data_IF_521872875999
#
_entry.id   IF_521872875999
#
_cell.length_a   1.000
_cell.length_b   1.000
_cell.length_c   1.000
_cell.angle_alpha   90.00
_cell.angle_beta   90.00
_cell.angle_gamma   90.00
#
_symmetry.space_group_name_H-M   'P 1'
#
loop_
_entity.id
_entity.type
_entity.pdbx_description
1 polymer ?
#
# COMPACT_ATOMS: atom_id res chain seq x y z
N UNK A 1 10.08 -21.74 -45.58
CA UNK A 1 10.23 -21.18 -44.27
C UNK A 1 9.13 -20.10 -43.83
N UNK A 2 8.37 -20.83 -42.98
CA UNK A 2 6.72 -20.55 -43.11
C UNK A 2 7.38 -19.88 -41.97
N UNK A 3 7.14 -18.56 -41.26
CA UNK A 3 7.29 -17.84 -40.02
C UNK A 3 5.88 -17.52 -39.14
N UNK A 4 5.82 -18.38 -38.52
CA UNK A 4 4.60 -18.31 -37.73
C UNK A 4 4.95 -17.13 -36.90
N UNK A 5 4.14 -16.34 -36.91
CA UNK A 5 3.93 -15.47 -36.57
C UNK A 5 2.49 -15.50 -34.66
N UNK A 6 3.34 -15.22 -33.67
CA UNK A 6 2.59 -15.46 -32.80
C UNK A 6 1.40 -14.04 -32.62
N UNK A 7 0.02 -14.09 -32.26
CA UNK A 7 -0.77 -12.79 -32.04
C UNK A 7 -0.13 -12.60 -30.16
N UNK A 8 0.53 -11.16 -30.54
CA UNK A 8 0.60 -10.54 -28.92
C UNK A 8 -0.37 -10.29 -28.40
N UNK A 9 -0.55 -11.03 -27.28
CA UNK A 9 -1.53 -10.80 -26.24
C UNK A 9 -1.79 -9.34 -25.68
N UNK A 10 -2.65 -8.07 -26.54
CA UNK A 10 -2.64 -6.84 -25.69
C UNK A 10 -3.03 -6.85 -24.45
N UNK A 11 -2.53 -6.02 -23.50
CA UNK A 11 -2.84 -5.86 -22.41
C UNK A 11 -4.42 -5.59 -22.48
N UNK A 12 -5.31 -6.45 -21.88
CA UNK A 12 -7.25 -5.78 -21.75
C UNK A 12 -7.34 -5.30 -20.59
N UNK A 13 -6.53 -5.53 -19.75
CA UNK A 13 -6.82 -5.67 -18.29
C UNK A 13 -6.87 -3.82 -17.55
N UNK A 14 -6.25 -3.37 -17.98
CA UNK A 14 -6.02 -1.80 -17.16
C UNK A 14 -6.95 -0.90 -17.70
N UNK A 15 -7.57 -0.85 -18.92
CA UNK A 15 -8.71 0.03 -19.41
C UNK A 15 -10.26 -0.29 -18.65
N UNK A 16 -10.26 -1.36 -17.66
CA UNK A 16 -11.63 -1.51 -17.20
C UNK A 16 -11.46 -0.47 -15.60
N UNK A 17 -10.04 -0.16 -14.99
CA UNK A 17 -9.45 0.59 -13.76
C UNK A 17 -10.91 1.50 -13.84
N UNK A 18 -11.85 1.66 -12.83
CA UNK A 18 -12.37 3.21 -12.85
C UNK A 18 -11.12 4.41 -13.18
N UNK A 19 -11.45 5.97 -13.31
CA UNK A 19 -10.71 6.53 -13.85
C UNK A 19 -10.21 7.39 -12.63
N UNK A 20 -8.51 7.27 -12.80
CA UNK A 20 -7.67 7.54 -11.95
C UNK A 20 -7.53 7.13 -10.48
N UNK A 21 -7.36 5.69 -10.79
CA UNK A 21 -7.13 4.61 -9.36
C UNK A 21 -5.71 4.60 -9.59
N UNK A 22 -5.58 4.54 -8.31
CA UNK A 22 -4.27 4.37 -8.09
C UNK A 22 -4.02 2.32 -8.47
N UNK A 23 -3.07 1.62 -8.96
CA UNK A 23 -3.06 0.48 -9.34
C UNK A 23 -1.93 -0.13 -8.51
N UNK A 24 -1.66 -1.21 -7.96
CA UNK A 24 -0.73 -1.77 -7.42
C UNK A 24 -0.72 -3.14 -7.45
N UNK A 25 0.25 -3.94 -8.36
CA UNK A 25 0.84 -4.92 -8.69
C UNK A 25 1.58 -5.43 -7.66
N UNK A 26 0.79 -7.04 -7.77
CA UNK A 26 0.90 -7.66 -6.39
C UNK A 26 1.36 -8.78 -6.92
N UNK A 27 3.05 -9.82 -6.34
CA UNK A 27 3.04 -10.78 -6.84
C UNK A 27 3.30 -11.94 -5.72
N UNK A 28 2.35 -13.20 -5.90
CA UNK A 28 3.10 -14.25 -4.86
C UNK A 28 3.96 -15.50 -5.49
N UNK A 29 4.88 -15.98 -4.81
CA UNK A 29 6.00 -16.68 -5.21
C UNK A 29 6.82 -17.22 -3.89
N UNK A 30 5.94 -18.04 -3.21
CA UNK A 30 5.95 -18.49 -2.27
C UNK A 30 7.89 -18.54 -1.95
N UNK A 31 8.57 -17.97 -0.61
CA UNK A 31 9.47 -18.29 -0.26
C UNK A 31 10.72 -17.56 -0.94
N UNK A 32 9.70 -16.68 -1.84
CA UNK A 32 10.78 -15.62 -3.14
C UNK A 32 10.70 -14.25 -2.94
N UNK A 33 9.05 -14.24 -3.61
CA UNK A 33 8.62 -12.81 -3.42
C UNK A 33 7.38 -13.19 -2.97
N UNK A 34 6.91 -11.93 -2.06
CA UNK A 34 5.65 -11.89 -1.45
C UNK A 34 5.41 -10.30 -1.10
N UNK A 35 4.49 -10.13 -2.24
CA UNK A 35 4.26 -8.45 -2.68
C UNK A 35 2.58 -8.08 -2.18
N UNK A 36 2.25 -8.06 -1.35
CA UNK A 36 0.33 -8.12 -0.74
C UNK A 36 -0.30 -6.53 0.01
N UNK A 37 -1.33 -6.40 0.41
CA UNK A 37 -1.77 -5.65 0.74
C UNK A 37 -2.27 -5.72 2.00
N UNK A 38 -1.71 -5.06 2.96
CA UNK A 38 -1.81 -5.44 4.48
C UNK A 38 -3.38 -5.00 5.07
N UNK A 39 -3.73 -3.89 4.80
CA UNK A 39 -4.98 -3.34 4.76
C UNK A 39 -4.98 -2.36 3.52
N UNK A 40 -6.39 -2.07 3.45
CA UNK A 40 -6.92 -0.73 2.34
C UNK A 40 -7.93 -1.58 1.67
N UNK A 41 -9.03 -0.33 1.27
CA UNK A 41 -10.26 -1.13 0.70
C UNK A 41 -9.90 -0.76 -1.12
N UNK A 42 -10.30 -2.15 -1.20
CA UNK A 42 -9.49 -2.10 -2.90
C UNK A 42 -11.05 -1.96 -3.58
N UNK A 43 -11.10 -1.19 -4.88
CA UNK A 43 -11.78 -0.37 -5.46
C UNK A 43 -11.77 -1.10 -6.92
N UNK A 44 -10.65 -2.09 -7.18
CA UNK A 44 -10.45 -2.77 -8.34
C UNK A 44 -9.74 -3.64 -7.96
N UNK A 45 -9.95 -5.06 -8.63
CA UNK A 45 -8.97 -6.19 -8.46
C UNK A 45 -9.00 -6.70 -10.08
N UNK A 46 -7.98 -7.39 -10.26
CA UNK A 46 -7.66 -8.15 -11.73
C UNK A 46 -6.59 -8.90 -11.29
N UNK A 47 -6.57 -10.03 -11.94
CA UNK A 47 -6.02 -11.40 -11.65
C UNK A 47 -5.68 -11.88 -12.99
N UNK A 48 -4.24 -11.90 -13.44
CA UNK A 48 -3.07 -12.45 -14.37
C UNK A 48 -2.77 -13.26 -14.68
N UNK A 49 -2.71 -13.79 -13.38
CA UNK A 49 -2.37 -15.55 -13.56
C UNK A 49 -2.51 -15.37 -12.12
N UNK A 50 -2.09 -16.92 -11.70
CA UNK A 50 -2.20 -17.50 -10.47
C UNK A 50 -1.07 -17.42 -9.50
N UNK A 51 -0.12 -16.22 -9.96
CA UNK A 51 0.39 -15.51 -9.26
C UNK A 51 0.51 -13.95 -8.75
N UNK A 52 0.11 -13.40 -9.62
CA UNK A 52 0.60 -11.91 -10.13
C UNK A 52 -0.86 -11.43 -10.22
N UNK A 53 -1.56 -10.28 -9.39
CA UNK A 53 -2.59 -9.49 -9.90
C UNK A 53 -2.74 -8.45 -9.62
N UNK A 54 -3.23 -7.31 -10.23
CA UNK A 54 -2.86 -5.80 -10.07
C UNK A 54 -4.85 -5.78 -9.18
N UNK A 55 -4.24 -4.70 -7.78
CA UNK A 55 -5.47 -4.22 -7.32
C UNK A 55 -5.52 -2.37 -7.69
N UNK A 56 -6.86 -2.06 -7.17
CA UNK A 56 -6.93 -0.62 -7.27
C UNK A 56 -7.35 -0.09 -6.15
N UNK A 57 -6.73 1.52 -5.70
CA UNK A 57 -7.81 1.82 -5.12
C UNK A 57 -8.03 3.44 -5.44
N UNK A 58 -9.26 3.49 -4.96
CA UNK A 58 -10.08 5.23 -5.22
C UNK A 58 -8.89 6.20 -4.66
N UNK A 59 -8.94 7.43 -5.29
CA UNK A 59 -8.43 8.50 -4.80
C UNK A 59 -8.96 8.72 -3.33
N UNK A 60 -7.42 8.94 -3.06
CA UNK A 60 -7.80 9.89 -1.13
C UNK A 60 -7.85 8.38 -0.33
N UNK A 61 -8.28 7.33 -0.43
CA UNK A 61 -8.06 5.88 -0.13
C UNK A 61 -6.66 5.49 0.59
N UNK A 62 -6.21 5.37 1.71
CA UNK A 62 -5.20 4.58 2.79
C UNK A 62 -5.07 3.19 2.18
N UNK A 63 -4.03 2.70 1.75
CA UNK A 63 -3.64 1.70 2.23
C UNK A 63 -2.19 0.70 2.28
N UNK A 64 -1.90 -0.08 3.08
CA UNK A 64 -0.90 -0.57 3.30
C UNK A 64 0.03 -1.87 2.57
N UNK A 65 0.75 -1.64 1.45
CA UNK A 65 1.52 -2.39 0.64
C UNK A 65 2.80 -3.00 1.46
N UNK A 66 2.65 -4.61 1.52
CA UNK A 66 4.00 -4.97 2.07
C UNK A 66 4.84 -5.74 0.72
N UNK A 67 6.08 -5.86 0.89
CA UNK A 67 7.16 -6.17 0.19
C UNK A 67 8.32 -7.41 0.71
N UNK A 68 7.87 -8.38 0.36
CA UNK A 68 8.60 -9.36 1.13
C UNK A 68 9.89 -9.72 0.12
N UNK A 69 10.86 -10.08 0.12
CA UNK A 69 11.33 -10.87 -1.02
C UNK A 69 12.73 -11.53 0.00
N UNK A 70 12.96 -13.44 -1.21
CA UNK A 70 14.64 -13.31 -0.53
C UNK A 70 14.98 -13.54 -1.77
N UNK A 71 16.52 -13.07 -1.86
CA UNK A 71 17.42 -13.17 -2.72
C UNK A 71 18.25 -14.45 -3.04
N UNK A 72 18.54 -15.05 -4.23
CA UNK A 72 19.07 -16.17 -4.36
C UNK A 72 20.54 -16.11 -3.88
N UNK A 73 21.02 -14.86 -3.26
CA UNK A 73 22.47 -14.74 -3.39
C UNK A 73 22.16 -14.11 -1.21
N UNK A 74 21.25 -14.36 -0.41
CA UNK A 74 21.13 -14.44 0.91
C UNK A 74 20.58 -12.96 1.46
N UNK A 75 20.12 -12.24 0.40
CA UNK A 75 19.39 -11.01 0.74
C UNK A 75 18.02 -10.99 0.94
N UNK A 76 17.52 -10.98 2.58
CA UNK A 76 16.60 -10.57 2.26
C UNK A 76 16.25 -9.06 2.52
N UNK A 77 14.69 -8.92 1.43
CA UNK A 77 14.21 -7.53 1.70
C UNK A 77 12.93 -7.81 2.33
N UNK A 78 12.85 -6.76 3.27
CA UNK A 78 11.50 -6.58 3.91
C UNK A 78 11.01 -5.03 3.73
N UNK A 79 10.21 -4.87 3.34
CA UNK A 79 9.48 -3.34 3.24
C UNK A 79 8.50 -3.19 3.40
N UNK A 80 7.41 -2.20 4.22
CA UNK A 80 6.23 -2.06 4.52
C UNK A 80 5.70 0.02 3.88
N UNK A 81 4.82 0.14 2.97
CA UNK A 81 4.70 1.52 2.81
C UNK A 81 3.10 1.62 2.92
N UNK A 82 2.64 2.61 3.76
CA UNK A 82 1.18 2.97 3.33
C UNK A 82 1.57 4.16 2.97
N UNK A 83 0.30 4.52 1.86
CA UNK A 83 -0.02 5.10 0.71
C UNK A 83 -1.12 6.22 0.71
N UNK A 84 -1.19 7.09 0.61
CA UNK A 84 -2.58 7.79 0.17
C UNK A 84 -2.97 7.74 -1.18
N UNK A 85 -3.15 7.04 -1.90
CA UNK A 85 -3.85 6.96 -3.70
C UNK A 85 -3.88 8.80 -3.71
N UNK A 86 -3.91 9.00 -4.64
CA UNK A 86 -3.79 10.63 -5.29
C UNK A 86 -5.02 10.47 -6.91
N UNK A 87 -5.87 11.91 -6.36
CA UNK A 87 -6.36 12.26 -7.32
C UNK A 87 -5.76 12.31 -8.67
N UNK A 88 -6.66 13.36 -9.69
CA UNK A 88 -6.22 13.70 -10.61
C UNK A 88 -5.51 15.03 -10.58
N UNK A 89 -3.97 14.84 -11.20
CA UNK A 89 -2.86 16.10 -10.95
C UNK A 89 -2.75 16.43 -9.34
N UNK A 90 -2.74 15.53 -8.78
CA UNK A 90 -2.03 15.47 -7.39
C UNK A 90 -0.78 15.48 -7.59
N UNK A 91 0.25 16.15 -6.87
CA UNK A 91 1.75 15.61 -6.50
C UNK A 91 1.59 14.05 -6.26
N UNK A 92 2.48 13.19 -6.62
CA UNK A 92 2.77 12.08 -5.81
C UNK A 92 4.47 11.98 -5.85
N UNK A 93 4.67 10.35 -5.12
CA UNK A 93 6.27 10.16 -5.21
C UNK A 93 5.83 9.19 -6.07
N UNK A 94 6.59 8.46 -6.49
CA UNK A 94 7.15 7.28 -8.01
C UNK A 94 7.07 5.89 -6.12
N UNK A 95 6.52 5.15 -6.54
CA UNK A 95 6.77 3.38 -5.69
C UNK A 95 7.09 2.06 -6.68
N UNK A 96 8.20 1.58 -7.02
CA UNK A 96 7.98 0.09 -7.46
C UNK A 96 6.44 -0.79 -6.84
N UNK A 97 6.35 -1.16 -8.47
CA UNK A 97 4.87 -1.78 -8.33
C UNK A 97 3.75 -0.48 -7.84
N UNK A 98 3.77 0.53 -7.79
CA UNK A 98 2.42 1.26 -7.43
C UNK A 98 2.45 2.35 -8.76
N UNK A 99 1.69 2.70 -9.61
CA UNK A 99 1.38 3.45 -10.61
C UNK A 99 0.06 4.00 -10.38
N UNK A 100 0.01 5.47 -10.38
CA UNK A 100 1.22 6.49 -10.95
C UNK A 100 2.24 6.78 -9.39
N UNK A 101 1.98 6.08 -8.69
CA UNK A 101 2.52 6.52 -7.26
C UNK A 101 1.49 6.76 -6.03
N UNK A 102 1.61 7.38 -5.03
CA UNK A 102 1.37 7.78 -4.34
C UNK A 102 1.26 8.79 -3.38
N UNK A 103 0.77 9.35 -2.15
CA UNK A 103 1.73 9.89 -1.11
C UNK A 103 1.79 9.27 -0.40
N UNK A 104 3.06 9.16 0.15
CA UNK A 104 3.89 8.44 1.01
C UNK A 104 3.72 8.95 2.34
N UNK A 105 3.10 8.40 3.28
CA UNK A 105 2.53 8.48 4.83
C UNK A 105 3.27 8.01 5.86
N UNK A 106 4.12 6.46 5.24
CA UNK A 106 4.79 5.95 5.75
C UNK A 106 5.92 4.97 5.22
N UNK A 107 6.74 5.20 5.05
CA UNK A 107 7.79 4.02 4.39
C UNK A 107 8.63 3.37 5.60
N UNK A 108 8.73 2.15 5.60
CA UNK A 108 9.60 1.13 6.25
C UNK A 108 10.72 -0.09 5.91
N UNK A 109 11.98 -0.36 6.34
CA UNK A 109 12.86 -1.14 5.65
C UNK A 109 13.63 -1.82 6.71
N UNK A 110 13.79 -3.09 6.40
CA UNK A 110 14.25 -3.83 7.13
C UNK A 110 12.82 -4.67 7.86
N UNK A 111 13.22 -5.92 8.23
CA UNK A 111 12.66 -6.83 9.13
C UNK A 111 12.16 -6.00 10.47
N UNK A 112 12.99 -5.65 11.02
CA UNK A 112 12.59 -5.32 12.81
C UNK A 112 11.51 -4.06 12.57
N UNK A 113 12.25 -2.90 12.09
CA UNK A 113 11.04 -1.53 11.56
C UNK A 113 9.70 -2.11 11.03
N UNK A 114 9.56 -3.47 10.08
CA UNK A 114 8.74 -4.08 9.35
C UNK A 114 7.90 -3.93 10.46
N UNK A 115 8.25 -5.39 11.01
CA UNK A 115 7.60 -5.81 12.57
C UNK A 115 6.60 -5.22 13.60
N UNK A 116 7.75 -3.73 13.99
CA UNK A 116 6.87 -2.73 14.80
C UNK A 116 5.93 -1.83 14.30
N UNK A 117 6.18 -1.66 13.11
CA UNK A 117 5.05 -0.93 12.23
C UNK A 117 3.48 -2.17 11.85
N UNK A 118 3.72 -3.06 11.82
CA UNK A 118 3.02 -4.32 11.43
C UNK A 118 1.86 -4.43 12.96
N UNK A 119 2.90 -4.32 13.86
CA UNK A 119 2.34 -4.24 15.26
C UNK A 119 1.31 -3.09 15.66
N UNK A 120 1.89 -2.13 14.84
CA UNK A 120 1.03 -0.82 15.00
C UNK A 120 0.10 -0.67 14.32
N UNK A 121 -0.16 -1.48 12.92
CA UNK A 121 -1.27 -1.47 12.53
C UNK A 121 -2.20 -2.51 13.52
N UNK A 122 -1.72 -3.17 13.73
CA UNK A 122 -2.45 -3.99 14.53
C UNK A 122 -3.10 -3.19 16.11
N UNK A 123 -2.06 -2.88 16.37
CA UNK A 123 -3.19 -1.83 17.58
C UNK A 123 -3.98 -0.82 17.31
N UNK A 124 -3.99 -0.82 16.00
CA UNK A 124 -5.18 0.01 15.48
C UNK A 124 -6.34 -0.46 15.15
N UNK A 125 -6.38 -1.99 14.43
CA UNK A 125 -7.38 -2.53 14.44
C UNK A 125 -7.78 -3.51 15.72
N UNK A 126 -7.41 -3.37 16.72
CA UNK A 126 -7.70 -4.03 17.95
C UNK A 126 -8.52 -2.98 18.65
N UNK A 127 -8.71 -1.60 18.41
CA UNK A 127 -9.68 -0.61 18.95
C UNK A 127 -11.21 -0.60 17.99
N UNK A 128 -10.90 -1.61 17.14
CA UNK A 128 -11.92 -1.82 16.29
C UNK A 128 -12.11 -0.96 15.22
N UNK A 129 -11.42 -0.19 14.67
CA UNK A 129 -11.22 0.80 13.86
C UNK A 129 -10.54 0.23 12.55
N UNK A 130 -10.94 0.49 11.64
CA UNK A 130 -9.97 -0.05 9.90
C UNK A 130 -8.98 1.14 9.91
N UNK A 131 -7.59 0.58 9.60
CA UNK A 131 -6.01 1.45 9.44
C UNK A 131 -6.76 2.40 8.84
N UNK A 132 -7.17 2.02 7.35
CA UNK A 132 -7.84 2.46 6.37
C UNK A 132 -8.02 3.91 6.70
N UNK A 133 -8.83 4.19 7.42
CA UNK A 133 -9.46 5.36 8.04
C UNK A 133 -8.74 6.18 9.60
N UNK A 134 -7.77 5.70 9.76
CA UNK A 134 -7.08 6.38 10.58
C UNK A 134 -6.22 7.29 9.78
N UNK A 135 -6.15 8.76 10.49
CA UNK A 135 -5.26 9.83 10.17
C UNK A 135 -3.97 9.60 9.55
N UNK A 136 -4.09 10.60 8.39
CA UNK A 136 -2.78 10.29 7.72
C UNK A 136 -1.64 10.95 8.29
N UNK A 137 -1.97 11.95 9.45
CA UNK A 137 -0.93 12.32 10.12
C UNK A 137 -0.37 11.37 11.22
N UNK A 138 -1.10 10.33 11.44
CA UNK A 138 -0.82 9.36 12.63
C UNK A 138 0.38 8.65 11.62
N UNK A 139 -0.22 7.98 10.70
CA UNK A 139 0.84 7.09 10.46
C UNK A 139 2.27 7.85 9.56
N UNK A 140 2.06 9.43 9.45
CA UNK A 140 3.66 10.23 9.14
C UNK A 140 3.92 10.18 10.84
N UNK A 141 3.27 10.16 11.78
CA UNK A 141 4.52 10.44 13.24
C UNK A 141 4.71 9.04 13.21
N UNK A 142 3.77 8.00 12.84
CA UNK A 142 4.45 6.48 13.15
C UNK A 142 5.69 6.35 12.62
N UNK A 143 5.56 6.72 11.38
CA UNK A 143 7.00 6.65 10.12
C UNK A 143 8.01 7.60 10.80
N UNK A 144 8.40 8.93 11.55
CA UNK A 144 9.00 9.48 12.18
C UNK A 144 9.44 8.68 13.47
N UNK A 145 8.69 8.33 14.19
CA UNK A 145 8.55 7.54 15.61
C UNK A 145 10.06 6.31 15.17
N UNK A 146 9.22 5.61 14.25
CA UNK A 146 9.92 4.36 14.30
C UNK A 146 11.39 4.38 13.25
N UNK A 147 11.70 5.27 12.20
CA UNK A 147 12.68 6.18 11.84
C UNK A 147 13.65 6.72 13.03
N UNK A 148 13.35 7.24 13.55
CA UNK A 148 14.30 7.72 15.24
C UNK A 148 14.65 5.93 15.77
N UNK A 149 14.06 5.10 15.61
CA UNK A 149 14.03 4.26 16.35
C UNK A 149 13.06 4.05 18.10
N UNK A 150 12.26 5.05 18.05
CA UNK A 150 11.60 5.28 19.36
C UNK A 150 9.87 4.60 19.05
N UNK A 151 9.75 4.69 19.92
CA UNK A 151 7.98 4.14 20.22
C UNK A 151 7.01 4.89 19.84
N UNK A 152 6.11 4.49 19.00
CA UNK A 152 5.35 5.30 18.47
C UNK A 152 4.16 5.96 19.54
N UNK A 153 3.59 7.12 19.36
CA UNK A 153 2.03 7.03 20.38
C UNK A 153 1.02 6.22 19.93
N UNK A 154 0.39 5.64 21.14
CA UNK A 154 -0.48 5.03 20.56
C UNK A 154 -1.92 5.80 19.80
N UNK A 155 -2.60 5.20 18.64
CA UNK A 155 -3.53 5.68 18.23
C UNK A 155 -4.83 5.81 19.66
N UNK A 156 -5.96 6.83 19.41
CA UNK A 156 -7.05 6.91 20.30
C UNK A 156 -8.16 6.95 19.77
N UNK A 157 -9.18 6.39 20.01
CA UNK A 157 -10.31 6.80 19.89
C UNK A 157 -11.07 8.39 19.58
N UNK A 158 -10.15 9.10 20.80
CA UNK A 158 -11.03 10.75 20.76
C UNK A 158 -9.73 11.16 20.01
N UNK A 159 -8.86 10.31 19.28
CA UNK A 159 -8.09 10.96 18.24
C UNK A 159 -8.84 10.95 17.06
N UNK A 160 -9.43 9.56 16.61
CA UNK A 160 -10.04 9.45 15.38
C UNK A 160 -11.66 10.33 15.31
N UNK A 161 -11.68 10.33 15.97
CA UNK A 161 -13.02 11.29 16.72
C UNK A 161 -12.58 12.87 16.14
N UNK A 162 -11.58 13.18 16.28
CA UNK A 162 -11.18 14.87 16.16
C UNK A 162 -10.75 14.65 14.79
N UNK A 163 -10.15 13.49 14.28
CA UNK A 163 -9.89 13.14 12.98
C UNK A 163 -11.02 13.45 11.87
N UNK A 164 -12.10 13.14 12.41
CA UNK A 164 -13.15 12.73 11.41
C UNK A 164 -14.19 14.15 11.75
N UNK A 165 -14.31 14.65 12.47
CA UNK A 165 -14.57 15.71 12.49
C UNK A 165 -13.93 17.11 11.89
N UNK A 166 -12.76 17.09 11.71
CA UNK A 166 -12.26 18.02 10.87
C UNK A 166 -11.93 17.50 10.05
N UNK A 167 -11.91 16.53 8.88
CA UNK A 167 -12.37 15.99 7.52
C UNK A 167 -14.12 16.21 6.92
N UNK A 168 -14.76 16.82 8.24
CA UNK A 168 -16.07 16.82 7.69
C UNK A 168 -16.36 18.84 7.46
N UNK A 169 -15.60 19.23 8.21
CA UNK A 169 -15.07 20.67 7.90
C UNK A 169 -14.47 21.09 6.92
N UNK A 170 -13.22 20.52 6.13
CA UNK A 170 -12.65 20.71 5.49
C UNK A 170 -13.35 20.65 3.67
N UNK A 171 -13.40 21.73 2.86
CA UNK A 171 -14.31 21.66 1.80
C UNK A 171 -14.04 20.61 0.33
#
# INVERSE_FOLDING_TARGET
MTRRTFPGARGRGLADAPPFTTLVELTFQRKKIEHWIRFGRKSYEQIIDRRRSVVGFAPGSVFAFVRWANGDHGTVVSRIDIVRAIGRGEPFQTLPFVRPGGEILLRLDGWPKVQRGLAVIDAVESLGLDPADAAPEYWRHVHNRLTANLEPHAYTPERHAAWLHRRRIEP
#
